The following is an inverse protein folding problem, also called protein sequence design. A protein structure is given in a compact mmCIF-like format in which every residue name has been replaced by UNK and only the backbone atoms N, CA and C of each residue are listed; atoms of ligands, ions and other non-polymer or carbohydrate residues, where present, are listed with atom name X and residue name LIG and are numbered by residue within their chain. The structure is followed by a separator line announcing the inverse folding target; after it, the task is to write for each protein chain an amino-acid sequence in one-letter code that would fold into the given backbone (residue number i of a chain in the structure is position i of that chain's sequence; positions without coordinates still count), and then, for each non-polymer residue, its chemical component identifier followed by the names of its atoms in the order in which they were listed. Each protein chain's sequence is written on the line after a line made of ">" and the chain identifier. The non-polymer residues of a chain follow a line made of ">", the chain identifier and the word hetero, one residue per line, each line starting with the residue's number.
data_IF_128219476781
#
_entry.id   IF_128219476781
#
_cell.length_a   1.000
_cell.length_b   1.000
_cell.length_c   1.000
_cell.angle_alpha   90.00
_cell.angle_beta   90.00
_cell.angle_gamma   90.00
#
_symmetry.space_group_name_H-M   'P 1'
#
loop_
_entity.id
_entity.type
_entity.pdbx_description
1 polymer ?
#
# COMPACT_ATOMS: atom_id res chain seq x y z
N UNK A 1 -23.93 15.26 -8.39
CA UNK A 1 -22.37 14.74 -8.54
C UNK A 1 -22.34 13.23 -8.50
N UNK A 2 -21.52 12.63 -9.04
CA UNK A 2 -20.89 10.87 -8.79
C UNK A 2 -19.54 10.86 -8.90
N UNK A 3 -18.74 10.47 -8.36
CA UNK A 3 -17.48 10.19 -7.75
C UNK A 3 -17.11 8.64 -7.87
N UNK A 4 -15.80 8.07 -8.34
CA UNK A 4 -15.54 7.20 -8.47
C UNK A 4 -13.83 7.23 -7.65
N UNK A 5 -14.05 6.76 -6.67
CA UNK A 5 -12.47 6.74 -6.19
C UNK A 5 -11.83 5.45 -5.61
N UNK A 6 -10.37 5.53 -6.25
CA UNK A 6 -9.82 4.63 -5.68
C UNK A 6 -8.01 4.78 -5.51
N UNK A 7 -7.74 4.10 -5.36
CA UNK A 7 -6.30 4.20 -4.67
C UNK A 7 -4.68 2.99 -4.86
N UNK A 8 -3.96 3.71 -4.62
CA UNK A 8 -2.61 2.70 -4.71
C UNK A 8 -3.03 1.70 -5.88
N UNK A 9 -2.58 1.99 -7.11
CA UNK A 9 -2.45 0.57 -8.25
C UNK A 9 -1.30 0.36 -8.64
N UNK A 10 -0.25 0.76 -8.12
CA UNK A 10 0.97 0.23 -7.97
C UNK A 10 1.74 -0.49 -9.78
N UNK A 11 1.08 0.43 -10.92
CA UNK A 11 0.98 0.39 -12.15
C UNK A 11 3.05 0.41 -11.96
N UNK A 12 3.61 -1.07 -12.81
CA UNK A 12 4.64 -1.55 -13.06
C UNK A 12 4.66 -2.10 -14.00
N UNK A 13 5.51 -2.88 -14.83
CA UNK A 13 5.84 -3.85 -16.06
C UNK A 13 6.67 -5.05 -15.20
N UNK A 14 6.65 -5.24 -14.56
CA UNK A 14 7.70 -6.57 -13.12
C UNK A 14 6.43 -7.02 -12.54
N UNK A 15 6.53 -8.44 -11.91
CA UNK A 15 5.63 -9.10 -11.34
C UNK A 15 6.37 -8.84 -9.71
N UNK A 16 5.68 -8.79 -8.35
CA UNK A 16 6.17 -8.57 -7.47
C UNK A 16 6.50 -9.87 -6.75
N UNK A 17 7.50 -10.05 -5.87
CA UNK A 17 7.95 -11.65 -5.75
C UNK A 17 7.13 -12.83 -5.38
N UNK A 18 5.73 -12.33 -4.65
CA UNK A 18 4.88 -13.20 -4.39
C UNK A 18 3.85 -13.42 -5.72
N UNK A 19 3.65 -12.53 -6.64
CA UNK A 19 2.69 -12.69 -7.34
C UNK A 19 2.84 -14.24 -8.71
N UNK A 20 1.79 -14.49 -8.76
CA UNK A 20 1.79 -15.96 -9.24
C UNK A 20 1.39 -15.32 -10.97
N UNK A 21 0.75 -14.64 -11.03
CA UNK A 21 -0.17 -14.11 -12.29
C UNK A 21 0.81 -13.02 -12.92
N UNK A 22 0.53 -12.47 -14.19
CA UNK A 22 1.02 -11.42 -14.90
C UNK A 22 0.42 -10.10 -13.97
N UNK A 23 1.21 -9.29 -13.20
CA UNK A 23 0.74 -8.36 -12.58
C UNK A 23 0.40 -7.52 -13.65
N UNK A 24 1.30 -6.93 -14.43
CA UNK A 24 0.47 -5.84 -14.92
C UNK A 24 -0.45 -5.26 -15.93
N UNK A 25 -0.62 -6.87 -16.26
CA UNK A 25 -1.95 -7.03 -16.97
C UNK A 25 -3.33 -7.28 -16.06
N UNK A 26 -3.29 -7.42 -14.38
CA UNK A 26 -3.87 -7.52 -13.77
C UNK A 26 -4.14 -5.96 -13.13
N UNK A 27 -3.06 -5.55 -13.10
CA UNK A 27 -3.33 -3.59 -12.96
C UNK A 27 -4.09 -2.89 -14.27
N UNK A 28 -4.19 -3.65 -15.58
CA UNK A 28 -4.50 -2.84 -16.34
C UNK A 28 -5.98 -3.63 -16.89
N UNK A 29 -6.15 -4.72 -16.07
CA UNK A 29 -7.70 -4.91 -16.23
C UNK A 29 -8.68 -4.17 -15.12
N UNK A 30 -8.06 -4.31 -14.07
CA UNK A 30 -8.49 -3.45 -12.91
C UNK A 30 -9.18 -1.74 -13.36
N UNK A 31 -7.98 -1.23 -13.78
CA UNK A 31 -8.02 0.42 -14.31
C UNK A 31 -9.17 0.59 -15.36
N UNK A 32 -9.01 -0.75 -15.93
CA UNK A 32 -10.03 -0.92 -17.65
C UNK A 32 -11.55 -1.14 -17.20
N UNK A 33 -11.81 -2.25 -15.53
CA UNK A 33 -13.12 -2.36 -15.24
C UNK A 33 -13.46 -0.75 -14.41
N UNK A 34 -12.76 0.04 -14.18
CA UNK A 34 -12.94 1.18 -13.42
C UNK A 34 -13.64 2.10 -14.13
N UNK A 35 -12.84 2.05 -15.56
CA UNK A 35 -13.31 3.24 -16.82
C UNK A 35 -14.25 2.73 -16.65
N UNK A 36 -14.79 1.30 -17.47
CA UNK A 36 -16.06 0.88 -17.98
C UNK A 36 -17.00 1.20 -16.80
N UNK A 37 -16.80 0.99 -15.67
CA UNK A 37 -17.71 1.96 -14.29
C UNK A 37 -17.99 3.24 -14.14
N UNK A 38 -17.26 3.98 -14.60
CA UNK A 38 -16.73 4.92 -14.63
C UNK A 38 -18.42 5.92 -15.65
N UNK A 39 -18.26 4.70 -17.49
CA UNK A 39 -19.49 5.09 -17.73
C UNK A 39 -20.79 4.57 -17.52
N UNK A 40 -20.77 3.04 -16.97
CA UNK A 40 -21.81 2.95 -16.58
C UNK A 40 -22.46 3.52 -15.52
N UNK A 41 -21.82 4.30 -14.60
CA UNK A 41 -22.56 4.57 -13.42
C UNK A 41 -22.51 6.18 -14.06
N UNK A 42 -22.52 6.86 -14.44
CA UNK A 42 -22.44 7.99 -15.01
C UNK A 42 -21.70 9.32 -13.90
N UNK A 43 -20.52 8.27 -13.59
CA UNK A 43 -19.59 9.19 -12.61
C UNK A 43 -19.64 10.84 -13.35
N UNK A 44 -19.27 11.33 -12.60
CA UNK A 44 -18.82 13.12 -13.29
C UNK A 44 -17.06 12.89 -13.12
N UNK A 45 -16.58 12.52 -12.20
CA UNK A 45 -14.84 12.57 -11.89
C UNK A 45 -14.63 11.82 -11.42
N UNK A 46 -13.48 11.03 -11.26
CA UNK A 46 -12.77 9.86 -11.07
C UNK A 46 -11.14 10.41 -10.28
N UNK A 47 -11.08 10.02 -9.00
CA UNK A 47 -10.21 10.49 -7.94
C UNK A 47 -9.63 9.44 -7.53
N UNK A 48 -8.17 9.46 -7.78
CA UNK A 48 -6.58 8.88 -7.45
C UNK A 48 -6.63 9.20 -6.13
N UNK A 49 -6.55 8.36 -5.55
CA UNK A 49 -5.69 8.82 -3.75
C UNK A 49 -3.88 8.73 -3.43
N UNK A 50 -3.69 8.83 -4.94
CA UNK A 50 -1.82 8.52 -5.01
C UNK A 50 -1.02 6.82 -5.07
N UNK A 51 -0.11 6.44 -5.40
CA UNK A 51 0.85 5.67 -5.47
C UNK A 51 0.11 5.17 -7.00
N UNK A 52 -0.13 5.68 -7.87
CA UNK A 52 -0.45 5.51 -9.33
C UNK A 52 0.30 4.18 -10.28
N UNK A 53 1.57 4.26 -9.87
CA UNK A 53 2.61 3.81 -10.32
C UNK A 53 3.91 3.55 -8.75
N UNK A 54 4.34 2.18 -9.01
CA UNK A 54 5.18 1.72 -8.21
C UNK A 54 6.27 2.62 -8.02
N UNK A 55 6.77 3.01 -8.81
CA UNK A 55 7.91 3.61 -8.89
C UNK A 55 7.65 5.41 -9.79
N UNK A 56 8.85 6.39 -9.72
CA UNK A 56 7.96 7.46 -10.46
C UNK A 56 8.83 7.06 -11.69
N UNK A 57 9.65 6.46 -12.34
CA UNK A 57 10.36 5.95 -13.10
C UNK A 57 10.11 4.85 -14.19
N UNK A 58 8.62 4.39 -14.02
CA UNK A 58 8.05 3.34 -15.16
C UNK A 58 8.26 3.27 -16.29
N UNK A 59 9.04 2.22 -16.96
CA UNK A 59 9.60 2.52 -18.39
C UNK A 59 8.80 2.68 -19.41
N UNK A 60 8.80 3.67 -20.66
CA UNK A 60 8.13 3.83 -21.85
C UNK A 60 7.06 2.66 -22.34
N UNK A 61 8.11 1.50 -22.36
CA UNK A 61 7.08 0.26 -22.89
C UNK A 61 6.07 0.53 -22.27
N UNK A 62 5.70 0.02 -20.67
CA UNK A 62 4.94 0.10 -19.63
C UNK A 62 3.78 1.45 -19.71
N UNK A 63 4.40 2.65 -20.25
CA UNK A 63 3.74 4.04 -20.28
C UNK A 63 2.73 3.76 -21.92
N UNK A 64 3.19 3.11 -22.79
CA UNK A 64 2.85 3.23 -24.26
C UNK A 64 1.52 2.11 -24.13
N UNK A 65 1.12 1.26 -23.16
CA UNK A 65 -0.04 0.35 -22.85
C UNK A 65 -0.76 1.30 -21.50
N UNK A 66 -0.27 1.85 -20.89
CA UNK A 66 -1.03 2.50 -19.35
C UNK A 66 -2.15 4.21 -20.10
N UNK A 67 -1.62 4.40 -20.97
CA UNK A 67 -1.80 5.93 -21.60
C UNK A 67 -2.71 6.02 -22.45
N UNK A 68 -2.93 4.74 -23.27
CA UNK A 68 -4.37 4.46 -23.85
C UNK A 68 -5.64 3.65 -22.85
N UNK A 69 -5.05 3.14 -22.30
CA UNK A 69 -6.18 3.00 -20.88
C UNK A 69 -6.65 3.89 -20.15
N UNK A 70 -5.79 5.32 -19.42
CA UNK A 70 -6.36 6.05 -18.82
C UNK A 70 -6.88 7.32 -19.88
N UNK A 71 -6.75 7.48 -21.49
CA UNK A 71 -7.32 8.23 -21.90
C UNK A 71 -8.75 7.58 -22.53
N UNK A 72 -9.38 6.30 -22.19
CA UNK A 72 -10.45 5.64 -22.45
C UNK A 72 -11.47 6.28 -21.22
N UNK A 73 -10.92 7.18 -20.49
CA UNK A 73 -11.91 7.69 -19.17
C UNK A 73 -12.55 8.98 -19.94
N UNK A 74 -13.68 9.22 -20.17
CA UNK A 74 -14.55 10.08 -20.99
C UNK A 74 -14.55 11.24 -19.56
N UNK A 75 -14.19 11.52 -18.31
CA UNK A 75 -14.37 12.28 -17.47
C UNK A 75 -12.90 12.39 -16.63
N UNK A 76 -12.67 13.85 -16.31
CA UNK A 76 -11.51 14.06 -15.51
C UNK A 76 -11.24 13.10 -14.19
N UNK A 77 -9.92 12.91 -14.42
CA UNK A 77 -9.32 12.07 -13.47
C UNK A 77 -8.25 13.23 -12.37
N UNK A 78 -8.80 13.00 -11.31
CA UNK A 78 -8.08 14.34 -10.56
C UNK A 78 -7.04 13.21 -9.24
N UNK A 79 -6.14 13.46 -9.22
CA UNK A 79 -5.37 12.96 -8.56
C UNK A 79 -4.59 13.29 -7.03
N UNK A 80 -3.32 12.74 -6.43
CA UNK A 80 -2.17 13.80 -5.69
C UNK A 80 -1.58 12.29 -5.44
N UNK A 81 -0.05 13.15 -5.47
CA UNK A 81 0.77 12.26 -5.48
C UNK A 81 1.01 11.23 -4.50
N UNK A 82 1.15 9.89 -4.25
CA UNK A 82 1.83 9.25 -3.07
C UNK A 82 3.60 8.85 -3.37
N UNK A 83 3.87 8.34 -1.95
CA UNK A 83 5.39 8.31 -1.99
C UNK A 83 6.13 7.58 -3.27
N UNK A 84 5.30 6.52 -3.88
CA UNK A 84 5.65 5.67 -5.20
C UNK A 84 6.11 6.58 -5.93
N UNK A 85 5.32 7.88 -6.40
CA UNK A 85 4.78 8.76 -7.59
C UNK A 85 6.46 9.58 -7.96
N UNK A 86 7.43 9.68 -7.01
CA UNK A 86 7.83 10.85 -6.45
C UNK A 86 9.55 10.33 -6.46
N UNK A 87 10.35 11.44 -6.59
CA UNK A 87 11.82 10.59 -6.33
C UNK A 87 12.31 11.64 -4.72
N UNK A 88 12.85 10.00 -3.83
CA UNK A 88 13.24 10.75 -2.63
C UNK A 88 12.35 11.21 -1.64
N UNK A 89 10.73 10.70 -1.75
CA UNK A 89 9.69 11.36 -0.91
C UNK A 89 9.38 12.48 -1.07
N UNK A 90 10.10 13.12 -2.08
CA UNK A 90 10.24 14.69 -2.39
C UNK A 90 9.25 15.01 -3.43
N UNK A 91 7.59 16.20 -3.09
CA UNK A 91 6.67 16.82 -4.18
C UNK A 91 7.52 17.48 -5.14
N UNK A 92 8.19 18.13 -4.46
CA UNK A 92 9.27 18.84 -5.66
C UNK A 92 9.73 18.29 -7.16
N UNK A 93 10.22 16.57 -6.54
CA UNK A 93 10.20 16.09 -8.48
C UNK A 93 9.35 15.62 -8.90
N UNK A 94 8.03 15.93 -8.14
CA UNK A 94 6.77 15.15 -9.32
C UNK A 94 6.98 15.64 -10.48
N UNK A 95 7.24 16.59 -11.11
CA UNK A 95 7.41 17.62 -12.87
C UNK A 95 8.41 16.21 -13.68
N UNK A 96 9.18 15.11 -13.06
CA UNK A 96 10.54 14.72 -13.49
C UNK A 96 10.00 13.34 -13.55
N UNK A 97 8.43 12.74 -13.38
CA UNK A 97 8.05 11.66 -13.07
C UNK A 97 7.03 11.24 -14.20
N UNK A 98 6.59 9.73 -14.42
CA UNK A 98 6.00 9.82 -15.27
C UNK A 98 4.10 10.32 -15.18
N UNK A 99 3.91 10.33 -13.06
CA UNK A 99 3.05 11.20 -13.10
C UNK A 99 3.01 12.42 -13.37
N UNK A 100 4.02 13.31 -13.31
CA UNK A 100 4.09 14.56 -13.75
C UNK A 100 3.85 14.69 -15.50
N UNK A 101 4.27 13.56 -15.58
CA UNK A 101 4.44 13.54 -17.36
C UNK A 101 2.61 13.57 -17.68
N UNK A 102 1.96 12.84 -17.11
CA UNK A 102 0.60 12.52 -17.76
C UNK A 102 -0.33 14.16 -17.32
N UNK A 103 0.22 14.72 -15.84
CA UNK A 103 -0.41 15.95 -15.37
C UNK A 103 -0.32 16.66 -16.47
N UNK A 104 1.13 16.88 -17.15
CA UNK A 104 1.47 17.97 -18.09
C UNK A 104 0.88 17.38 -20.01
N UNK A 105 0.29 16.63 -19.84
CA UNK A 105 -0.55 15.84 -21.20
C UNK A 105 -2.01 15.80 -20.76
N UNK A 106 -2.50 16.51 -19.12
CA UNK A 106 -3.71 16.48 -19.01
C UNK A 106 -4.94 15.29 -19.22
N UNK A 107 -4.03 14.36 -19.18
CA UNK A 107 -4.60 13.11 -18.95
C UNK A 107 -5.02 12.57 -17.48
N UNK A 108 -3.72 13.35 -16.51
CA UNK A 108 -4.64 13.29 -14.92
C UNK A 108 -4.68 14.80 -14.53
N UNK A 109 -5.10 15.29 -13.75
CA UNK A 109 -4.98 16.48 -12.93
C UNK A 109 -4.74 16.38 -11.61
N UNK A 110 -3.24 16.98 -11.37
CA UNK A 110 -2.80 16.81 -9.84
C UNK A 110 -3.29 17.86 -8.98
N UNK A 111 -3.42 17.16 -8.07
CA UNK A 111 -4.39 18.45 -6.93
C UNK A 111 -3.48 19.14 -5.72
N UNK A 112 -1.97 18.73 -5.88
CA UNK A 112 -1.13 18.46 -4.55
C UNK A 112 -0.93 20.05 -3.71
N UNK A 113 -1.79 19.92 -2.52
CA UNK A 113 -1.67 21.12 -2.18
C UNK A 113 -2.51 22.60 -2.70
N UNK A 114 -3.52 22.22 -3.43
CA UNK A 114 -4.62 22.85 -3.90
C UNK A 114 -5.80 22.54 -3.83
N UNK A 115 -6.65 23.31 -4.20
CA UNK A 115 -8.21 23.12 -3.86
C UNK A 115 -9.02 24.12 -4.99
N UNK A 116 -10.02 23.12 -6.07
CA UNK A 116 -10.80 23.29 -6.81
C UNK A 116 -11.94 23.06 -6.21
N UNK A 117 -12.86 24.13 -7.23
CA UNK A 117 -14.57 23.76 -7.02
C UNK A 117 -15.10 23.01 -8.49
N UNK A 118 -15.67 21.80 -7.69
CA UNK A 118 -16.56 20.92 -9.08
C UNK A 118 -17.78 21.59 -8.95
N UNK A 119 -18.77 22.08 -10.00
CA UNK A 119 -19.83 22.62 -9.86
C UNK A 119 -20.66 21.54 -10.66
N UNK A 120 -22.00 21.05 -11.04
CA UNK A 120 -22.74 19.87 -11.63
C UNK A 120 -24.18 21.41 -12.10
N UNK A 121 -23.90 22.54 -11.71
CA UNK A 121 -25.09 23.50 -11.92
C UNK A 121 -26.09 23.19 -10.75
N UNK A 122 -26.36 22.09 -9.90
CA UNK A 122 -27.22 21.72 -8.48
C UNK A 122 -25.99 21.87 -7.30
N UNK A 123 -25.05 20.93 -7.41
CA UNK A 123 -24.61 20.61 -6.38
C UNK A 123 -22.87 21.44 -6.46
N UNK A 124 -22.27 22.03 -5.39
CA UNK A 124 -20.77 22.50 -5.56
C UNK A 124 -19.98 21.89 -4.60
N UNK A 125 -19.24 20.98 -5.40
CA UNK A 125 -18.13 20.44 -4.27
C UNK A 125 -16.39 21.13 -4.45
N UNK A 126 -16.13 21.51 -3.11
CA UNK A 126 -14.43 21.70 -3.42
C UNK A 126 -13.71 20.34 -2.70
N UNK A 127 -13.28 20.11 -3.99
CA UNK A 127 -11.82 19.07 -3.86
C UNK A 127 -10.97 20.12 -3.44
N UNK A 128 -10.06 19.34 -2.54
CA UNK A 128 -8.81 19.54 -1.79
C UNK A 128 -7.82 17.89 -1.99
N UNK A 129 -6.56 18.20 -2.61
CA UNK A 129 -5.47 17.66 -1.61
C UNK A 129 -4.08 17.52 -1.26
N UNK A 130 -3.67 16.49 -0.19
CA UNK A 130 -2.13 16.93 -0.19
C UNK A 130 -1.44 15.68 -0.64
N UNK A 131 -0.25 15.34 -0.70
CA UNK A 131 0.44 14.38 -1.53
C UNK A 131 0.86 13.91 -0.12
N UNK A 132 1.77 12.64 -0.45
CA UNK A 132 2.58 11.96 0.32
C UNK A 132 3.95 13.33 0.26
N UNK A 133 4.13 13.27 1.50
CA UNK A 133 5.75 14.17 2.17
C UNK A 133 6.50 13.26 3.02
N UNK A 134 7.71 13.64 2.93
CA UNK A 134 8.58 12.22 3.72
C UNK A 134 8.12 12.68 5.64
N UNK A 135 7.40 11.66 6.43
CA UNK A 135 7.22 12.20 7.64
C UNK A 135 5.76 13.12 7.72
N UNK A 136 4.83 12.63 6.69
CA UNK A 136 3.64 13.03 6.52
C UNK A 136 2.69 12.82 8.22
N UNK A 137 2.94 11.36 8.59
CA UNK A 137 2.30 10.98 9.96
C UNK A 137 3.12 11.61 11.17
N UNK A 138 3.35 12.47 11.07
CA UNK A 138 4.35 13.38 12.42
C UNK A 138 3.16 14.52 12.55
N UNK A 139 3.57 14.60 13.85
CA UNK A 139 2.51 15.65 14.66
C UNK A 139 2.90 17.13 13.88
N UNK A 140 3.76 16.90 13.92
CA UNK A 140 4.51 18.61 12.89
C UNK A 140 3.75 18.70 11.48
N UNK A 141 3.19 17.74 10.71
CA UNK A 141 2.64 18.01 9.35
C UNK A 141 1.07 17.56 9.23
N UNK A 142 0.94 17.35 10.75
CA UNK A 142 -0.64 17.01 10.47
C UNK A 142 -2.03 17.79 10.08
N UNK A 143 -1.42 19.01 9.62
CA UNK A 143 -2.11 19.91 8.96
C UNK A 143 -2.37 19.45 7.27
N UNK A 144 -1.46 18.89 6.49
CA UNK A 144 -1.66 18.20 5.06
C UNK A 144 -3.05 17.53 5.59
N UNK A 145 -3.45 17.11 6.77
CA UNK A 145 -5.13 16.04 6.87
C UNK A 145 -6.25 17.02 6.92
N UNK A 146 -5.79 18.28 7.29
CA UNK A 146 -6.95 18.81 8.04
C UNK A 146 -7.32 20.12 6.59
N UNK A 147 -8.29 20.05 6.43
CA UNK A 147 -9.21 21.26 5.59
C UNK A 147 -9.58 22.38 6.91
N UNK A 148 -8.76 23.51 6.88
CA UNK A 148 -8.93 24.67 7.55
C UNK A 148 -10.16 25.49 7.71
N UNK A 149 -10.24 25.47 5.97
CA UNK A 149 -11.70 26.31 5.84
C UNK A 149 -12.48 25.33 4.68
N UNK A 150 -13.41 25.17 4.46
CA UNK A 150 -14.03 25.31 3.55
C UNK A 150 -14.70 26.61 2.81
N UNK A 151 -14.30 26.51 1.40
CA UNK A 151 -14.68 27.58 0.72
C UNK A 151 -16.55 28.06 0.70
N UNK A 152 -16.90 29.18 1.01
CA UNK A 152 -17.93 29.71 1.03
C UNK A 152 -19.34 29.16 0.21
N UNK A 153 -18.83 28.62 -1.32
CA UNK A 153 -19.51 28.51 -2.24
C UNK A 153 -19.88 26.74 -2.47
N UNK A 154 -19.01 26.23 -1.39
CA UNK A 154 -18.77 24.71 -1.74
C UNK A 154 -20.40 24.43 -0.62
N UNK A 155 -20.63 23.32 -1.35
CA UNK A 155 -21.88 22.76 -0.66
C UNK A 155 -21.23 21.40 0.23
N UNK A 156 -20.57 20.75 -0.35
CA UNK A 156 -19.85 19.52 0.26
C UNK A 156 -17.78 20.08 0.11
N UNK A 157 -17.12 19.60 0.83
CA UNK A 157 -15.52 19.26 0.40
C UNK A 157 -15.43 17.77 1.10
N UNK A 158 -14.50 17.26 0.03
CA UNK A 158 -13.81 16.37 -0.07
C UNK A 158 -12.23 16.77 0.12
N UNK A 159 -11.89 16.07 0.74
CA UNK A 159 -9.85 16.00 0.94
C UNK A 159 -9.46 14.79 0.73
N UNK A 160 -8.58 14.60 -0.22
CA UNK A 160 -7.81 13.90 -0.47
C UNK A 160 -6.20 13.75 -0.19
N UNK A 161 -5.89 12.74 0.86
CA UNK A 161 -4.57 12.41 1.29
C UNK A 161 -3.38 11.16 1.34
N UNK A 162 -2.35 11.48 1.33
CA UNK A 162 -2.13 9.86 0.72
C UNK A 162 -0.89 9.75 2.46
N UNK A 163 -1.13 9.16 3.21
CA UNK A 163 -0.82 8.61 4.32
C UNK A 163 -1.04 7.85 5.41
N UNK A 164 -0.76 7.06 6.59
CA UNK A 164 -0.99 6.23 7.22
C UNK A 164 -2.34 6.77 7.84
N UNK A 165 -3.64 6.92 7.81
CA UNK A 165 -4.68 7.63 8.29
C UNK A 165 -5.32 6.00 9.03
N UNK A 166 -5.70 6.15 10.31
CA UNK A 166 -5.80 4.67 11.08
C UNK A 166 -7.36 4.99 12.07
N UNK A 167 -8.20 3.89 12.10
CA UNK A 167 -9.53 4.46 13.50
C UNK A 167 -8.70 4.09 14.34
N UNK A 168 -7.42 3.16 14.52
CA UNK A 168 -7.61 3.12 16.22
C UNK A 168 -5.77 3.24 15.99
N UNK A 169 -5.45 3.51 17.26
CA UNK A 169 -3.87 3.73 17.41
C UNK A 169 -3.19 2.31 18.27
N UNK A 170 -3.97 1.31 18.02
CA UNK A 170 -3.89 0.78 19.21
C UNK A 170 -3.00 -1.02 18.77
N UNK A 171 -2.40 -0.84 18.10
CA UNK A 171 -1.47 -1.55 17.27
C UNK A 171 -0.43 -1.46 15.92
N UNK A 172 -0.15 -0.22 16.36
CA UNK A 172 0.41 0.63 15.07
C UNK A 172 2.00 0.64 15.53
N UNK A 173 3.03 -0.01 14.60
CA UNK A 173 4.43 0.31 14.83
C UNK A 173 5.20 1.58 14.45
N UNK A 174 4.48 1.76 13.71
CA UNK A 174 4.71 3.12 13.04
C UNK A 174 4.28 4.52 12.68
N UNK A 175 4.99 5.43 12.42
CA UNK A 175 4.36 7.05 12.29
C UNK A 175 3.05 7.22 11.87
N UNK A 176 2.27 7.37 12.75
CA UNK A 176 0.50 7.02 11.99
C UNK A 176 -0.14 8.46 12.31
N UNK A 177 -1.54 8.89 11.50
CA UNK A 177 -2.27 9.56 12.04
C UNK A 177 -3.93 9.02 12.23
N UNK A 178 -4.53 9.30 13.51
CA UNK A 178 -5.56 8.65 13.70
C UNK A 178 -6.61 9.76 13.36
N UNK A 179 -8.13 8.90 12.61
CA UNK A 179 -9.43 9.87 13.01
C UNK A 179 -9.54 10.75 13.33
N UNK A 180 -9.18 10.46 15.25
CA UNK A 180 -9.34 11.19 16.19
C UNK A 180 -8.31 12.32 16.38
N UNK A 181 -7.46 12.74 15.74
CA UNK A 181 -6.09 13.34 15.77
C UNK A 181 -6.27 14.54 14.63
N UNK A 182 -7.49 14.45 13.66
CA UNK A 182 -7.86 15.25 12.40
C UNK A 182 -9.25 16.44 12.93
N UNK A 183 -10.21 15.26 13.65
CA UNK A 183 -11.32 15.39 13.50
C UNK A 183 -11.87 17.46 13.67
N UNK A 184 -10.90 18.08 13.86
CA UNK A 184 -11.03 19.87 13.75
C UNK A 184 -11.09 20.35 12.03
N UNK A 185 -10.82 19.15 10.93
CA UNK A 185 -11.14 19.06 10.04
C UNK A 185 -12.40 19.97 9.33
N UNK A 186 -12.12 20.68 8.56
CA UNK A 186 -13.55 21.45 7.88
C UNK A 186 -14.06 20.34 6.25
N UNK A 187 -13.31 19.24 6.15
CA UNK A 187 -13.80 18.52 5.03
C UNK A 187 -14.85 17.39 5.50
N UNK A 188 -15.68 17.56 4.77
CA UNK A 188 -17.25 16.95 4.56
C UNK A 188 -16.63 15.45 4.32
N UNK A 189 -15.92 14.81 3.57
CA UNK A 189 -15.41 13.63 3.17
C UNK A 189 -13.92 13.33 3.22
N UNK A 190 -12.76 13.07 3.97
CA UNK A 190 -11.56 12.94 3.92
C UNK A 190 -11.35 11.26 3.14
N UNK A 191 -10.67 11.07 2.25
CA UNK A 191 -10.33 10.19 1.84
C UNK A 191 -9.01 9.77 1.63
N UNK A 192 -8.43 8.44 2.33
CA UNK A 192 -7.29 8.34 1.96
C UNK A 192 -6.44 7.29 1.47
N UNK A 193 -5.02 7.28 1.28
CA UNK A 193 -4.67 6.23 0.50
C UNK A 193 -3.45 5.73 1.37
N UNK A 194 -2.43 5.30 0.64
CA UNK A 194 -0.90 4.54 1.80
C UNK A 194 -1.51 3.04 2.46
N UNK A 195 -2.21 2.95 2.75
CA UNK A 195 -2.86 2.07 3.98
C UNK A 195 -3.44 0.85 3.33
N UNK A 196 -2.56 -0.15 2.30
CA UNK A 196 -3.40 -1.26 1.25
C UNK A 196 -4.40 -1.50 1.76
N UNK A 197 -4.35 -2.10 3.35
CA UNK A 197 -5.43 -3.04 3.60
C UNK A 197 -6.85 -1.72 3.44
N UNK A 198 -6.66 -0.49 3.55
CA UNK A 198 -8.06 0.25 3.77
C UNK A 198 -8.14 0.67 5.13
N UNK A 199 -9.54 1.29 5.73
CA UNK A 199 -9.82 1.74 6.67
C UNK A 199 -11.71 1.33 6.53
N UNK A 200 -12.34 1.32 7.23
CA UNK A 200 -14.33 1.11 6.99
C UNK A 200 -14.22 2.82 6.78
N UNK A 201 -15.38 2.49 5.93
CA UNK A 201 -16.09 4.34 5.80
C UNK A 201 -16.84 4.24 7.72
N UNK A 202 -15.97 5.47 7.96
CA UNK A 202 -16.08 6.05 9.39
C UNK A 202 -16.70 7.47 9.95
N UNK A 203 -17.99 7.46 10.71
CA UNK A 203 -18.67 8.74 10.24
C UNK A 203 -18.65 9.26 11.60
N UNK A 204 -17.83 10.54 12.06
CA UNK A 204 -17.45 11.04 13.26
C UNK A 204 -18.21 12.34 13.10
N UNK A 205 -18.96 12.82 14.40
CA UNK A 205 -19.26 14.21 13.99
C UNK A 205 -19.97 14.84 13.25
N UNK A 206 -20.74 14.12 12.05
CA UNK A 206 -20.83 14.21 10.36
C UNK A 206 -19.92 14.52 9.60
N UNK A 207 -18.23 14.10 9.85
CA UNK A 207 -17.30 13.84 8.79
C UNK A 207 -17.11 12.54 8.73
N UNK A 208 -16.88 12.35 7.22
CA UNK A 208 -16.83 10.85 6.85
C UNK A 208 -15.50 10.59 6.71
N UNK A 209 -14.60 9.58 7.31
CA UNK A 209 -13.67 9.35 6.73
C UNK A 209 -13.80 7.45 5.70
N UNK A 210 -12.68 7.93 4.86
CA UNK A 210 -12.68 6.19 3.91
C UNK A 210 -11.37 5.74 3.05
N UNK A 211 -10.92 4.57 3.11
CA UNK A 211 -10.22 3.99 1.95
C UNK A 211 -10.31 2.96 1.73
N UNK A 212 -10.66 2.64 0.54
CA UNK A 212 -10.82 1.17 0.01
C UNK A 212 -9.56 0.01 -0.36
N UNK A 213 -8.39 0.72 0.53
CA UNK A 213 -7.58 0.18 0.37
C UNK A 213 -6.37 0.03 -1.80
N UNK A 214 -5.65 -0.85 -1.51
CA UNK A 214 -5.12 -0.81 -2.52
C UNK A 214 -5.87 -1.66 -3.66
N UNK A 215 -5.93 -1.15 -5.02
CA UNK A 215 -6.51 -1.63 -5.83
C UNK A 215 -6.21 -2.85 -6.36
N UNK A 216 -4.39 -3.21 -5.91
CA UNK A 216 -4.09 -4.37 -6.25
C UNK A 216 -3.38 -5.35 -5.14
N UNK A 217 -2.95 -6.00 -5.02
CA UNK A 217 -2.23 -6.86 -3.99
C UNK A 217 -0.19 -7.11 -4.28
N UNK A 218 0.01 -6.48 -3.14
CA UNK A 218 1.34 -6.30 -3.68
C UNK A 218 1.91 -7.29 -2.44
N UNK A 219 1.82 -7.75 -1.63
CA UNK A 219 2.26 -8.01 -0.39
C UNK A 219 1.53 -9.85 -0.30
N UNK A 220 1.86 -10.51 0.25
CA UNK A 220 1.39 -11.78 0.71
C UNK A 220 1.25 -12.37 2.12
N UNK A 221 0.56 -10.93 2.78
CA UNK A 221 0.09 -11.11 4.03
C UNK A 221 -1.32 -12.11 4.08
N UNK A 222 -1.55 -12.18 5.04
CA UNK A 222 -2.60 -13.20 5.36
C UNK A 222 -4.29 -12.32 4.52
N UNK A 223 -3.64 -11.15 5.32
CA UNK A 223 -5.07 -9.90 5.24
C UNK A 223 -5.28 -9.78 3.73
N UNK A 224 -3.84 -9.55 2.90
CA UNK A 224 -3.60 -9.40 1.35
C UNK A 224 -4.65 -10.60 0.82
N UNK A 225 -4.02 -11.63 1.17
CA UNK A 225 -4.62 -13.34 0.41
C UNK A 225 -6.18 -13.13 1.03
N UNK A 226 -7.15 -12.77 1.96
CA UNK A 226 -8.39 -12.62 2.02
C UNK A 226 -9.13 -11.39 1.63
N UNK A 227 -8.72 -10.30 1.30
CA UNK A 227 -9.17 -9.09 1.01
C UNK A 227 -9.29 -9.33 -0.32
N UNK A 228 -10.22 -8.99 -1.19
CA UNK A 228 -10.80 -8.38 -2.18
C UNK A 228 -10.81 -6.96 -2.34
N UNK A 229 -9.69 -6.88 -3.66
CA UNK A 229 -9.61 -4.89 -3.97
C UNK A 229 -10.90 -4.84 -4.48
N UNK A 230 -11.23 -3.46 -3.90
CA UNK A 230 -12.49 -2.84 -4.11
C UNK A 230 -12.27 -0.85 -4.10
N UNK A 231 -13.00 -0.53 -4.82
CA UNK A 231 -13.42 1.40 -5.03
C UNK A 231 -14.62 1.66 -4.46
N UNK A 232 -14.63 2.81 -4.27
CA UNK A 232 -15.60 3.75 -3.58
C UNK A 232 -16.93 4.48 -4.87
N UNK A 233 -18.00 4.12 -4.67
CA UNK A 233 -18.68 5.24 -5.45
C UNK A 233 -19.35 6.02 -4.70
N UNK A 234 -19.37 7.38 -4.94
CA UNK A 234 -19.68 8.43 -3.87
C UNK A 234 -20.84 9.25 -4.77
N UNK A 235 -22.28 9.24 -3.91
CA UNK A 235 -22.72 10.55 -4.61
C UNK A 235 -22.71 11.47 -3.75
N UNK A 236 -22.79 12.52 -4.15
CA UNK A 236 -22.90 13.92 -3.16
C UNK A 236 -24.14 14.77 -4.15
N UNK A 237 -25.30 15.05 -3.13
CA UNK A 237 -25.92 16.29 -3.24
C UNK A 237 -26.15 17.12 -2.55
N UNK A 238 -25.90 18.30 -2.82
CA UNK A 238 -25.63 19.38 -1.55
C UNK A 238 -24.58 19.32 -0.52
N UNK A 239 -25.17 19.07 0.56
CA UNK A 239 -24.50 19.07 2.47
C UNK A 239 -24.48 17.47 2.57
N UNK A 240 -24.86 16.88 0.93
CA UNK A 240 -25.07 14.96 1.79
C UNK A 240 -24.14 14.07 0.51
N UNK A 241 -23.52 13.12 1.25
CA UNK A 241 -23.23 12.01 0.57
C UNK A 241 -23.14 10.16 1.09
N UNK A 242 -23.93 9.81 -0.13
CA UNK A 242 -23.46 8.28 -0.50
C UNK A 242 -22.52 7.37 -0.60
N UNK A 243 -21.63 6.91 0.06
CA UNK A 243 -20.81 6.03 -0.11
C UNK A 243 -20.90 4.82 -0.33
N UNK A 244 -20.64 3.65 -1.68
CA UNK A 244 -20.74 2.73 -1.50
C UNK A 244 -19.54 1.97 -2.25
N UNK A 245 -19.11 0.54 -1.72
CA UNK A 245 -18.38 0.03 -1.60
C UNK A 245 -18.76 -1.30 -2.70
N UNK A 246 -17.56 -1.23 -3.90
CA UNK A 246 -17.52 -1.98 -5.11
C UNK A 246 -16.08 -3.16 -5.21
N UNK A 247 -16.99 -4.25 -5.04
CA UNK A 247 -15.07 -5.02 -5.26
C UNK A 247 -14.66 -5.28 -6.53
N UNK A 248 -14.02 -5.09 -7.12
CA UNK A 248 -13.57 -5.62 -8.81
C UNK A 248 -13.55 -6.91 -8.87
N UNK A 249 -14.74 -6.82 -10.07
CA UNK A 249 -14.79 -8.40 -10.72
C UNK A 249 -13.53 -9.31 -10.78
N UNK A 250 -12.86 -8.03 -11.46
CA UNK A 250 -11.14 -8.27 -12.38
C UNK A 250 -10.26 -8.79 -11.30
N UNK A 251 -10.71 -8.88 -9.96
CA UNK A 251 -9.69 -9.56 -9.02
C UNK A 251 -9.96 -10.66 -8.47
N UNK A 252 -9.04 -11.33 -8.91
CA UNK A 252 -9.60 -12.57 -8.84
C UNK A 252 -9.08 -13.11 -7.10
N UNK A 253 -9.39 -14.43 -6.69
CA UNK A 253 -9.17 -14.86 -5.53
C UNK A 253 -7.77 -15.03 -5.07
N UNK A 254 -7.19 -14.42 -4.16
CA UNK A 254 -6.06 -14.30 -3.44
C UNK A 254 -4.90 -15.53 -3.33
N UNK A 255 -5.46 -16.30 -3.33
CA UNK A 255 -4.96 -17.82 -3.18
C UNK A 255 -4.11 -18.28 -4.84
N UNK A 256 -5.04 -17.85 -5.80
CA UNK A 256 -4.63 -17.89 -7.32
C UNK A 256 -3.83 -16.89 -7.53
N UNK A 257 -3.75 -15.64 -7.04
CA UNK A 257 -2.55 -14.82 -7.43
C UNK A 257 -1.30 -14.51 -6.63
N UNK A 258 -1.42 -14.99 -5.71
CA UNK A 258 -0.58 -14.66 -4.32
C UNK A 258 0.36 -16.50 -4.00
N UNK A 259 1.67 -16.44 -3.78
CA UNK A 259 2.55 -17.69 -3.55
C UNK A 259 2.98 -16.60 -1.66
N UNK A 260 2.95 -17.89 -0.82
CA UNK A 260 2.94 -17.76 0.40
C UNK A 260 4.27 -18.97 1.01
N UNK A 261 4.57 -19.66 -0.31
CA UNK A 261 4.98 -20.71 0.06
C UNK A 261 6.67 -21.07 0.60
N UNK A 262 7.06 -19.92 0.17
CA UNK A 262 8.22 -19.36 0.36
C UNK A 262 8.80 -18.76 2.31
N UNK A 263 7.67 -17.93 2.54
CA UNK A 263 7.09 -16.77 4.01
C UNK A 263 7.01 -18.56 4.93
N UNK A 264 5.39 -19.24 4.29
CA UNK A 264 5.18 -20.54 5.02
C UNK A 264 6.38 -21.53 5.56
N UNK A 265 7.23 -21.58 4.83
CA UNK A 265 8.73 -22.31 5.11
C UNK A 265 9.86 -21.78 5.60
N UNK A 266 9.88 -20.16 5.73
CA UNK A 266 10.96 -19.45 6.34
C UNK A 266 10.07 -19.40 8.31
N UNK A 267 8.76 -19.17 8.00
CA UNK A 267 8.15 -19.12 9.47
C UNK A 267 8.53 -20.26 10.12
N UNK A 268 7.96 -21.70 9.17
CA UNK A 268 8.18 -23.22 9.82
C UNK A 268 9.39 -23.63 9.96
N UNK A 269 10.51 -22.76 8.96
CA UNK A 269 11.93 -23.06 10.15
C UNK A 269 12.32 -22.18 10.65
N UNK A 270 11.71 -21.26 11.01
CA UNK A 270 11.77 -20.52 12.27
C UNK A 270 11.28 -20.74 13.67
N UNK A 271 10.36 -21.37 13.61
CA UNK A 271 9.41 -21.93 14.44
C UNK A 271 10.10 -23.22 14.82
N UNK A 272 11.01 -24.35 13.98
CA UNK A 272 11.78 -25.51 14.40
C UNK A 272 13.02 -24.91 15.51
N UNK A 273 13.47 -23.86 14.84
CA UNK A 273 14.82 -23.37 15.46
C UNK A 273 14.62 -22.92 16.52
N UNK A 274 13.10 -21.78 17.35
CA UNK A 274 12.85 -21.81 18.31
C UNK A 274 12.41 -22.41 19.61
N UNK A 275 11.39 -23.95 18.46
CA UNK A 275 11.42 -24.87 19.41
C UNK A 275 12.38 -25.58 19.54
N UNK A 276 13.62 -25.37 18.93
CA UNK A 276 14.63 -26.33 19.46
C UNK A 276 15.62 -25.87 20.81
N UNK A 277 15.37 -24.04 20.49
CA UNK A 277 16.14 -23.35 21.56
C UNK A 277 15.69 -23.40 22.53
N UNK A 278 14.06 -23.67 22.68
CA UNK A 278 13.37 -23.57 24.00
C UNK A 278 13.55 -24.75 24.69
N UNK A 279 13.45 -26.24 23.47
CA UNK A 279 14.37 -27.47 24.33
C UNK A 279 15.67 -27.81 25.29
N UNK A 280 16.42 -26.87 24.39
CA UNK A 280 17.45 -26.47 24.90
C UNK A 280 17.64 -25.76 26.43
N UNK A 281 16.79 -24.96 26.40
CA UNK A 281 16.84 -24.00 27.43
C UNK A 281 15.80 -24.84 28.69
N UNK A 282 14.85 -25.41 28.30
CA UNK A 282 14.00 -26.66 29.01
C UNK A 282 15.06 -27.64 29.54
N UNK A 283 16.13 -27.91 29.04
CA UNK A 283 17.16 -29.53 29.86
C UNK A 283 17.89 -28.66 30.61
N UNK A 284 17.68 -27.32 31.30
CA UNK A 284 18.37 -27.48 32.45
C UNK A 284 19.56 -27.94 32.88
N UNK A 285 20.50 -28.24 31.79
CA UNK A 285 21.77 -28.13 32.07
C UNK A 285 22.77 -27.74 31.29
N UNK A 286 23.13 -26.57 32.12
CA UNK A 286 24.26 -25.65 31.13
C UNK A 286 25.85 -26.44 32.10
N UNK A 287 25.97 -27.84 30.91
CA UNK A 287 26.87 -28.10 31.36
C UNK A 287 27.56 -28.32 29.78
N UNK A 288 28.23 -27.20 29.06
CA UNK A 288 28.81 -27.38 27.66
C UNK A 288 28.19 -28.57 26.50
N UNK A 289 27.47 -27.61 25.35
CA UNK A 289 27.16 -28.43 24.27
C UNK A 289 28.77 -28.81 23.97
N UNK A 290 28.95 -30.20 23.79
CA UNK A 290 30.20 -30.06 23.17
C UNK A 290 29.52 -30.40 21.78
N UNK A 291 29.91 -28.93 21.12
CA UNK A 291 29.59 -28.88 19.49
C UNK A 291 30.11 -30.03 18.67
N UNK A 292 31.73 -30.82 18.94
CA UNK A 292 31.83 -31.99 18.61
C UNK A 292 30.97 -33.23 18.32
N UNK A 293 29.79 -33.43 19.07
CA UNK A 293 29.21 -34.35 19.52
C UNK A 293 28.01 -33.71 18.56
N UNK A 294 27.39 -33.16 18.13
CA UNK A 294 26.33 -32.49 17.50
C UNK A 294 26.82 -32.71 16.12
N UNK A 295 28.09 -32.20 15.42
CA UNK A 295 28.59 -32.90 14.29
C UNK A 295 28.85 -33.99 13.97
N UNK A 296 29.03 -34.63 14.89
CA UNK A 296 29.26 -36.09 14.41
C UNK A 296 27.74 -36.34 14.54
N UNK A 297 26.94 -36.01 15.39
CA UNK A 297 25.49 -37.04 14.91
C UNK A 297 24.90 -36.80 13.86
N UNK A 298 25.45 -35.14 13.25
CA UNK A 298 24.64 -34.91 11.84
C UNK A 298 25.49 -35.21 10.89
N UNK A 299 26.81 -35.92 10.82
CA UNK A 299 27.63 -36.74 10.05
C UNK A 299 27.01 -37.73 9.48
N UNK A 300 26.79 -38.27 10.82
CA UNK A 300 26.43 -40.20 10.89
C UNK A 300 24.90 -40.09 10.51
N UNK A 301 23.87 -39.20 10.67
CA UNK A 301 22.74 -39.43 9.98
C UNK A 301 22.31 -38.82 8.54
N UNK A 302 23.51 -37.66 8.15
CA UNK A 302 23.06 -37.32 6.45
C UNK A 302 24.11 -38.13 5.47
N UNK A 303 24.74 -39.52 6.19
CA UNK A 303 25.64 -39.98 5.13
C UNK A 303 26.81 -39.00 4.96
N UNK A 304 27.49 -37.82 5.39
CA UNK A 304 28.37 -37.11 5.19
C UNK A 304 29.58 -37.57 4.43
N UNK A 305 30.33 -37.07 3.85
CA UNK A 305 31.52 -37.67 3.38
C UNK A 305 32.24 -37.27 4.58
N UNK A 306 33.52 -38.73 4.55
CA UNK A 306 34.32 -38.50 5.68
C UNK A 306 35.42 -37.27 5.87
N UNK A 307 35.52 -36.62 4.49
CA UNK A 307 36.58 -35.38 3.94
C UNK A 307 36.20 -34.33 4.76
N UNK A 308 34.59 -34.14 4.78
CA UNK A 308 33.92 -33.13 4.68
C UNK A 308 33.53 -33.19 6.79
N UNK A 309 33.81 -34.30 7.36
CA UNK A 309 33.55 -34.22 8.70
C UNK A 309 35.10 -34.38 9.28
N UNK A 310 35.90 -34.54 8.74
CA UNK A 310 37.55 -34.26 9.15
C UNK A 310 37.44 -32.31 9.04
N UNK A 311 37.35 -32.01 8.22
CA UNK A 311 37.92 -31.24 7.57
C UNK A 311 36.54 -30.14 8.70
N UNK A 312 35.42 -30.08 8.71
CA UNK A 312 34.68 -29.36 9.80
C UNK A 312 35.06 -29.62 11.28
N UNK A 313 35.68 -30.95 12.06
CA UNK A 313 36.56 -30.90 12.97
C UNK A 313 37.64 -30.17 13.40
N UNK A 314 38.39 -30.16 12.19
CA UNK A 314 39.83 -29.55 12.82
C UNK A 314 39.15 -27.99 12.38
N UNK A 315 38.61 -27.02 11.65
CA UNK A 315 38.49 -25.98 11.98
C UNK A 315 37.46 -25.65 13.37
N UNK A 316 36.93 -26.52 14.47
CA UNK A 316 36.65 -26.05 16.10
C UNK A 316 37.59 -26.38 16.32
N UNK A 317 38.47 -27.39 16.24
CA UNK A 317 39.82 -27.64 17.12
C UNK A 317 40.61 -26.22 17.07
N UNK A 318 41.18 -25.40 15.75
CA UNK A 318 42.01 -24.28 15.45
C UNK A 318 40.80 -22.93 16.44
N UNK A 319 39.77 -22.83 16.21
CA UNK A 319 39.24 -21.92 17.03
C UNK A 319 39.15 -22.01 18.40
N UNK A 320 38.97 -23.36 19.16
CA UNK A 320 39.19 -23.89 20.38
C UNK A 320 40.89 -23.42 20.95
N UNK A 321 41.51 -23.50 20.31
CA UNK A 321 43.11 -23.28 20.76
C UNK A 321 43.92 -22.02 20.31
N UNK A 322 42.68 -21.40 19.51
CA UNK A 322 42.75 -19.75 19.48
C UNK A 322 42.62 -18.77 20.79
N UNK A 323 40.93 -19.65 21.28
CA UNK A 323 40.30 -19.25 22.53
C UNK A 323 40.97 -19.35 23.62
N UNK A 324 42.00 -20.66 23.48
CA UNK A 324 42.69 -21.09 25.43
C UNK A 324 44.01 -20.35 25.05
N UNK A 325 44.25 -19.18 24.10
CA UNK A 325 45.33 -18.24 24.09
C UNK A 325 45.36 -17.29 25.04
N UNK A 326 43.82 -16.79 24.83
CA UNK A 326 43.70 -15.94 24.70
C UNK A 326 43.27 -15.45 26.60
#
# INVERSE_FOLDING_TARGET
>A
MRFIYFTDSHVRGTNPKSRTDNFFETVLNKILEIQELSISWNADYILHGGDLFDRPDVSISVMNEVIPVLQKFTKPIYAISGNHDIYGHNPITLPRTMMGLLDTLGIIHILNNEAILLEDGETTVQLSGAPYIYGLDREENRDLYIVKEKDPRADFAIHLVHGFLMTDSTKAMFSHTTISDILETKADLTLSGHLHDGIPITEIEGKIFANPGATVRISNSLTELKRRPKILLIEVVKNSCTIEEYYLKSAQPGDEVLDRTEIEMHKFKRRELAEFKESIEGAGRYDHINFLDVIVDIAENEKLDKTIKDEALRRIADVEERRSNL
#
